data_IF_996223809455
#
_entry.id   IF_996223809455
#
_cell.length_a   1.000
_cell.length_b   1.000
_cell.length_c   1.000
_cell.angle_alpha   90.00
_cell.angle_beta   90.00
_cell.angle_gamma   90.00
#
_symmetry.space_group_name_H-M   'P 1'
#
loop_
_entity.id
_entity.type
_entity.pdbx_description
1 polymer ?
#
# COMPACT_ATOMS: atom_id res chain seq x y z
N UNK A 1 5.63 -14.85 41.71
CA UNK A 1 5.61 -15.19 40.72
C UNK A 1 6.62 -15.59 40.18
N UNK A 2 7.23 -16.61 40.15
CA UNK A 2 8.88 -16.33 39.14
C UNK A 2 8.10 -16.97 37.50
N UNK A 3 8.05 -16.01 36.71
CA UNK A 3 7.62 -16.54 35.10
C UNK A 3 8.41 -17.71 34.52
N UNK A 4 8.18 -18.61 34.56
CA UNK A 4 8.82 -20.06 33.53
C UNK A 4 8.74 -19.56 32.16
N UNK A 5 9.54 -18.33 31.66
CA UNK A 5 9.37 -18.12 30.61
C UNK A 5 10.37 -19.11 29.64
N UNK A 6 10.43 -19.85 29.03
CA UNK A 6 11.12 -21.09 28.19
C UNK A 6 11.04 -20.64 26.79
N UNK A 7 12.04 -20.63 26.00
CA UNK A 7 12.21 -20.60 24.31
C UNK A 7 11.96 -22.17 23.86
N UNK A 8 11.11 -22.05 22.69
CA UNK A 8 11.09 -23.15 22.23
C UNK A 8 12.69 -23.80 21.21
N UNK A 9 12.25 -25.06 20.83
CA UNK A 9 13.94 -25.52 19.98
C UNK A 9 13.69 -24.15 18.74
N UNK A 10 12.45 -23.89 17.94
CA UNK A 10 12.86 -23.16 17.10
C UNK A 10 13.18 -21.56 17.47
N UNK A 11 12.31 -20.83 18.21
CA UNK A 11 12.74 -19.58 18.78
C UNK A 11 14.68 -19.56 19.08
N UNK A 12 15.43 -20.53 20.07
CA UNK A 12 16.45 -20.79 20.40
C UNK A 12 17.28 -20.69 19.01
N UNK A 13 16.85 -21.72 17.78
CA UNK A 13 17.83 -21.51 17.01
C UNK A 13 17.44 -20.31 15.67
N UNK A 14 16.55 -19.78 16.05
CA UNK A 14 16.48 -18.33 15.57
C UNK A 14 17.20 -17.11 15.86
N UNK A 15 16.89 -17.09 17.50
CA UNK A 15 17.78 -16.00 17.98
C UNK A 15 19.50 -16.54 17.73
N UNK A 16 19.78 -17.86 18.11
CA UNK A 16 21.18 -17.93 17.49
C UNK A 16 21.56 -17.97 16.28
N UNK A 17 20.90 -17.62 15.23
CA UNK A 17 21.33 -17.41 13.85
C UNK A 17 20.91 -15.92 13.52
N UNK A 18 22.51 -15.31 13.07
CA UNK A 18 22.55 -13.87 13.02
C UNK A 18 22.40 -13.67 11.57
N UNK A 19 22.44 -14.54 10.72
CA UNK A 19 22.73 -14.81 9.16
C UNK A 19 21.18 -14.45 8.71
N UNK A 20 20.47 -14.57 9.18
CA UNK A 20 18.66 -14.56 9.07
C UNK A 20 18.48 -13.11 8.86
N UNK A 21 18.53 -12.56 10.18
CA UNK A 21 18.94 -11.13 10.57
C UNK A 21 19.43 -10.18 9.39
N UNK A 22 20.76 -10.62 9.08
CA UNK A 22 21.72 -9.73 8.02
C UNK A 22 20.74 -9.77 6.67
N UNK A 23 20.43 -10.92 6.43
CA UNK A 23 19.69 -11.16 4.65
C UNK A 23 18.39 -10.26 4.98
N UNK A 24 17.46 -10.55 6.22
CA UNK A 24 16.17 -9.63 6.20
C UNK A 24 16.60 -8.14 6.00
N UNK A 25 17.92 -7.48 7.31
CA UNK A 25 18.14 -6.15 7.09
C UNK A 25 19.10 -5.92 5.34
N UNK A 26 19.26 -6.55 4.80
CA UNK A 26 19.80 -6.32 3.06
C UNK A 26 18.86 -6.23 2.09
N UNK A 27 17.40 -7.18 2.63
CA UNK A 27 16.19 -7.23 1.66
C UNK A 27 16.00 -5.73 1.78
N UNK A 28 15.31 -5.39 3.11
CA UNK A 28 14.38 -4.30 3.31
C UNK A 28 15.57 -2.81 2.93
N UNK A 29 17.06 -2.98 2.93
CA UNK A 29 17.71 -2.12 2.38
C UNK A 29 17.50 -1.61 1.22
N UNK A 30 17.28 -3.30 0.12
CA UNK A 30 17.05 -2.99 -1.38
C UNK A 30 15.70 -2.38 -1.41
N UNK A 31 14.96 -2.95 -1.03
CA UNK A 31 13.27 -2.44 -0.84
C UNK A 31 13.25 -0.78 -0.82
N UNK A 32 14.04 -0.70 0.50
CA UNK A 32 13.80 0.70 0.45
C UNK A 32 14.63 1.99 -0.55
N UNK A 33 15.77 1.18 -1.33
CA UNK A 33 16.25 1.83 -2.38
C UNK A 33 15.00 1.78 -3.74
N UNK A 34 14.63 0.57 -3.85
CA UNK A 34 13.64 0.50 -4.86
C UNK A 34 12.45 1.55 -4.76
N UNK A 35 12.10 2.00 -3.31
CA UNK A 35 11.34 3.11 -3.27
C UNK A 35 11.72 4.14 -3.33
N UNK A 36 12.57 4.67 -2.93
CA UNK A 36 13.57 5.68 -3.72
C UNK A 36 13.48 5.98 -5.32
N UNK A 37 13.76 5.08 -5.74
CA UNK A 37 13.90 4.84 -7.49
C UNK A 37 12.58 5.34 -7.91
N UNK A 38 11.46 4.26 -7.52
CA UNK A 38 10.04 4.79 -7.64
C UNK A 38 9.59 5.91 -7.47
N UNK A 39 10.28 6.77 -6.19
CA UNK A 39 9.56 7.72 -6.38
C UNK A 39 10.12 9.13 -7.06
N UNK A 40 11.16 8.98 -7.96
CA UNK A 40 11.77 9.66 -8.73
C UNK A 40 10.92 9.66 -10.29
N UNK A 41 10.56 8.16 -10.10
CA UNK A 41 9.26 7.61 -11.38
C UNK A 41 8.17 8.43 -11.40
N UNK A 42 8.05 8.50 -9.59
CA UNK A 42 6.15 8.77 -10.05
C UNK A 42 6.54 10.61 -10.14
N UNK A 43 7.35 11.21 -9.67
CA UNK A 43 7.51 12.35 -9.66
C UNK A 43 7.73 12.78 -11.10
N UNK A 44 8.63 12.33 -12.35
CA UNK A 44 8.56 12.34 -13.94
C UNK A 44 7.11 12.20 -14.23
N UNK A 45 6.32 10.72 -13.85
CA UNK A 45 5.30 10.73 -14.72
C UNK A 45 3.95 11.89 -14.19
N UNK A 46 4.24 12.61 -13.26
CA UNK A 46 3.06 13.91 -12.83
C UNK A 46 3.40 14.74 -13.62
N UNK A 47 4.94 15.40 -13.63
CA UNK A 47 5.41 16.62 -15.09
C UNK A 47 4.78 16.37 -15.93
N UNK A 48 4.70 14.89 -16.81
CA UNK A 48 4.58 14.52 -17.83
C UNK A 48 2.62 14.35 -18.09
N UNK A 49 1.94 13.76 -16.52
CA UNK A 49 0.69 13.93 -17.08
C UNK A 49 -0.61 15.18 -17.00
N UNK A 50 0.42 15.83 -16.50
CA UNK A 50 0.01 17.14 -15.91
C UNK A 50 -0.93 16.87 -14.50
N UNK A 51 -1.24 16.16 -14.15
CA UNK A 51 -1.66 16.30 -12.83
C UNK A 51 -1.48 17.07 -11.81
N UNK A 52 -2.62 17.25 -10.56
CA UNK A 52 -2.73 17.94 -10.01
C UNK A 52 -1.34 18.57 -9.36
N UNK A 53 -0.67 19.70 -9.33
CA UNK A 53 0.60 20.12 -9.05
C UNK A 53 0.62 19.84 -7.17
N UNK A 54 -0.80 19.81 -6.63
CA UNK A 54 -0.80 19.74 -4.96
C UNK A 54 0.24 18.67 -4.78
N UNK A 55 -0.27 17.43 -5.29
CA UNK A 55 0.07 16.46 -4.70
C UNK A 55 1.73 15.85 -4.61
N UNK A 56 2.13 17.29 -5.27
CA UNK A 56 3.85 16.91 -5.03
C UNK A 56 4.58 17.78 -4.21
N UNK A 57 3.84 18.66 -3.19
CA UNK A 57 3.86 19.69 -2.30
C UNK A 57 4.87 19.28 -0.70
N UNK A 58 4.86 17.43 -0.80
CA UNK A 58 5.23 16.91 0.00
C UNK A 58 6.39 15.94 -0.84
N UNK A 59 7.36 15.60 0.34
CA UNK A 59 8.81 14.92 0.02
C UNK A 59 7.92 13.65 0.08
N UNK A 60 8.86 12.16 -0.77
CA UNK A 60 8.30 10.97 -0.54
C UNK A 60 8.66 10.35 0.88
N UNK A 61 7.32 9.70 1.38
CA UNK A 61 7.66 9.40 3.11
C UNK A 61 8.22 7.77 3.16
N UNK A 62 8.99 7.12 3.32
CA UNK A 62 9.43 5.46 3.76
C UNK A 62 9.40 5.38 4.74
N UNK A 63 8.17 4.54 4.82
CA UNK A 63 8.18 3.96 6.07
C UNK A 63 8.28 2.88 6.50
N UNK A 64 8.70 2.48 7.69
CA UNK A 64 9.24 0.73 8.03
C UNK A 64 8.02 0.30 9.39
N UNK A 65 7.92 -1.22 9.31
CA UNK A 65 7.32 -1.60 10.60
C UNK A 65 7.46 -2.75 10.42
N UNK A 66 7.39 -3.96 11.69
CA UNK A 66 7.59 -4.69 11.96
C UNK A 66 6.37 -5.61 12.81
N UNK A 67 5.16 -5.02 12.48
CA UNK A 67 3.91 -5.83 12.72
C UNK A 67 2.88 -5.30 11.98
N UNK A 68 2.40 -5.73 10.94
CA UNK A 68 1.46 -5.57 9.96
C UNK A 68 1.10 -7.04 9.69
N UNK A 69 -0.23 -7.58 10.78
CA UNK A 69 -1.08 -8.96 11.16
C UNK A 69 0.59 -9.45 11.14
N UNK A 70 1.37 -9.85 12.49
CA UNK A 70 2.84 -10.17 12.79
C UNK A 70 3.36 -10.03 11.82
N UNK A 71 3.73 -9.65 10.58
CA UNK A 71 4.43 -9.49 9.82
C UNK A 71 5.45 -8.09 9.22
N UNK A 72 6.92 -7.87 8.72
CA UNK A 72 7.48 -6.77 8.69
C UNK A 72 6.71 -6.07 7.46
N UNK A 73 6.76 -5.14 7.29
CA UNK A 73 6.47 -3.86 5.60
C UNK A 73 7.45 -2.99 5.49
N UNK A 74 7.57 -2.33 4.33
CA UNK A 74 7.79 -1.08 3.99
C UNK A 74 6.73 -0.43 3.07
N UNK A 75 7.01 0.69 3.26
CA UNK A 75 5.55 1.20 2.74
C UNK A 75 6.52 3.07 2.12
N UNK A 76 5.99 2.97 0.72
CA UNK A 76 5.89 4.59 0.49
C UNK A 76 5.02 5.22 -0.17
N UNK A 77 4.74 6.34 0.66
CA UNK A 77 3.23 7.20 0.24
C UNK A 77 4.10 8.37 -0.63
N UNK A 78 3.81 7.92 -1.75
CA UNK A 78 4.36 9.51 -2.56
C UNK A 78 4.00 9.26 -4.36
N UNK A 79 3.20 10.34 -4.53
CA UNK A 79 2.54 11.87 -4.04
C UNK A 79 1.61 11.64 -3.01
N UNK A 80 1.68 12.56 -1.92
CA UNK A 80 0.47 12.61 -0.62
C UNK A 80 0.25 13.07 -0.14
N UNK A 81 -0.91 13.33 0.11
CA UNK A 81 -1.77 14.11 1.05
C UNK A 81 -2.36 13.75 2.08
N UNK A 82 -2.66 13.94 3.26
CA UNK A 82 -3.43 13.60 4.53
C UNK A 82 -3.80 14.32 5.31
N UNK A 83 -4.54 14.82 5.17
CA UNK A 83 -5.61 15.85 5.82
C UNK A 83 -6.82 14.72 6.46
N UNK A 84 -7.31 15.52 7.74
CA UNK A 84 -8.23 14.45 8.33
C UNK A 84 -9.47 13.99 7.80
N UNK A 85 -9.77 14.40 7.03
CA UNK A 85 -11.04 14.08 5.99
C UNK A 85 -10.76 13.92 4.35
N UNK A 86 -9.33 13.63 4.27
CA UNK A 86 -9.19 14.17 2.89
C UNK A 86 -7.97 13.44 2.76
N UNK A 87 -8.07 12.54 1.85
CA UNK A 87 -6.76 11.47 1.34
C UNK A 87 -6.41 11.58 0.08
N UNK A 88 -5.25 12.00 -0.74
CA UNK A 88 -4.76 11.28 -1.64
C UNK A 88 -3.07 11.02 -1.71
N UNK A 89 -3.31 9.66 -1.65
CA UNK A 89 -1.55 9.06 -2.04
C UNK A 89 -1.73 8.08 -2.80
N UNK A 90 0.15 7.82 -3.47
CA UNK A 90 -0.16 6.77 -4.64
C UNK A 90 0.99 6.09 -3.02
N UNK A 91 0.34 4.43 -2.92
CA UNK A 91 0.97 3.72 -1.43
C UNK A 91 1.95 2.86 -2.38
N UNK A 92 2.95 2.22 -2.21
CA UNK A 92 3.72 1.35 -2.38
C UNK A 92 4.24 0.82 -1.56
N UNK A 93 3.15 -0.81 -1.40
CA UNK A 93 3.51 -1.47 -0.02
C UNK A 93 4.58 -2.52 -0.10
N UNK A 94 5.14 -2.97 0.69
CA UNK A 94 6.48 -4.19 0.13
C UNK A 94 5.58 -5.14 1.69
N UNK A 95 5.02 -6.16 1.22
CA UNK A 95 4.41 -6.86 2.85
C UNK A 95 5.42 -8.01 3.47
N UNK A 96 6.34 -8.14 4.22
CA UNK A 96 6.95 -9.68 4.17
C UNK A 96 6.28 -10.70 3.90
N UNK A 97 6.98 -11.92 3.37
CA UNK A 97 6.21 -13.17 2.97
C UNK A 97 5.23 -12.87 2.11
N UNK A 98 4.53 -11.87 1.20
CA UNK A 98 3.71 -11.62 0.79
C UNK A 98 3.95 -11.17 -0.67
N UNK A 99 3.58 -9.97 -0.61
CA UNK A 99 3.27 -9.10 -1.91
C UNK A 99 4.15 -8.10 -1.72
N UNK A 100 4.48 -7.03 -3.04
CA UNK A 100 4.04 -5.84 -3.61
C UNK A 100 2.98 -5.58 -3.73
N UNK A 101 2.67 -4.51 -3.29
CA UNK A 101 1.10 -3.94 -3.83
C UNK A 101 1.15 -2.31 -4.00
N UNK A 102 0.33 -1.69 -5.55
CA UNK A 102 0.63 -0.07 -5.27
C UNK A 102 -1.39 -0.18 -5.42
N UNK A 103 -1.35 1.01 -4.43
CA UNK A 103 -2.53 1.31 -3.64
C UNK A 103 -2.68 3.05 -4.40
N UNK A 104 -3.81 3.50 -5.43
CA UNK A 104 -4.33 4.93 -5.11
C UNK A 104 -5.47 4.64 -4.00
N UNK A 105 -4.88 6.07 -3.10
CA UNK A 105 -5.51 6.11 -2.08
C UNK A 105 -6.60 7.42 -2.08
N UNK A 106 -7.47 7.38 -2.20
CA UNK A 106 -8.29 8.37 -2.60
C UNK A 106 -9.59 8.70 -0.90
N UNK A 107 -9.66 9.86 -0.60
CA UNK A 107 -11.08 10.18 0.20
C UNK A 107 -11.04 11.73 0.02
N UNK A 108 -12.74 11.55 0.68
CA UNK A 108 -13.42 13.01 0.67
C UNK A 108 -13.41 13.99 -1.08
N UNK A 109 -12.85 15.50 -0.88
CA UNK A 109 -12.64 16.20 -1.83
C UNK A 109 -11.60 15.48 -3.38
N UNK A 110 -10.94 14.58 -2.97
CA UNK A 110 -9.88 13.70 -4.06
C UNK A 110 -11.09 12.97 -4.60
N UNK A 111 -11.84 12.06 -4.13
CA UNK A 111 -12.62 10.86 -4.47
C UNK A 111 -13.26 11.29 -5.83
N UNK A 112 -13.50 12.50 -6.10
CA UNK A 112 -14.54 12.89 -7.20
C UNK A 112 -13.54 12.98 -8.32
N UNK A 113 -12.66 13.70 -8.00
CA UNK A 113 -11.51 13.95 -9.41
C UNK A 113 -10.91 12.16 -9.84
N UNK A 114 -11.10 11.30 -9.26
CA UNK A 114 -10.50 9.96 -9.46
C UNK A 114 -11.76 9.53 -10.47
N UNK A 115 -12.66 9.15 -9.09
CA UNK A 115 -14.06 8.14 -9.37
C UNK A 115 -14.59 8.07 -10.77
N UNK A 116 -15.06 9.70 -11.41
CA UNK A 116 -15.29 9.15 -12.88
C UNK A 116 -14.34 9.15 -13.79
N UNK A 117 -12.98 8.97 -13.82
CA UNK A 117 -12.01 8.68 -14.88
C UNK A 117 -11.96 7.03 -14.57
N UNK A 118 -11.85 6.37 -13.16
CA UNK A 118 -12.23 4.77 -12.97
C UNK A 118 -13.36 4.65 -13.75
N UNK A 119 -14.34 4.55 -13.27
CA UNK A 119 -15.52 4.50 -13.83
C UNK A 119 -16.03 4.94 -15.39
N UNK A 120 -15.03 5.43 -15.96
CA UNK A 120 -14.95 5.52 -17.57
C UNK A 120 -14.34 4.69 -18.02
N UNK A 121 -13.03 4.60 -17.33
CA UNK A 121 -12.02 3.79 -18.09
C UNK A 121 -12.06 2.26 -17.86
N UNK A 122 -12.93 2.06 -16.64
CA UNK A 122 -12.55 0.73 -16.08
C UNK A 122 -12.59 -0.80 -17.16
N UNK A 123 -12.99 -0.67 -18.04
CA UNK A 123 -12.98 -1.61 -19.09
C UNK A 123 -11.50 -2.11 -19.83
N UNK A 124 -10.81 -0.70 -19.49
CA UNK A 124 -9.26 -0.81 -20.11
C UNK A 124 -8.26 -1.13 -18.62
N UNK A 125 -8.76 -0.96 -17.69
CA UNK A 125 -8.20 -1.40 -16.25
C UNK A 125 -7.67 -2.82 -16.47
N UNK A 126 -6.20 -3.56 -16.22
CA UNK A 126 -5.95 -4.89 -16.25
C UNK A 126 -6.70 -5.31 -15.41
N UNK A 127 -6.69 -7.37 -15.41
CA UNK A 127 -7.32 -7.61 -14.65
C UNK A 127 -6.79 -7.89 -13.31
N UNK A 128 -5.46 -7.23 -13.02
CA UNK A 128 -5.11 -7.44 -11.52
C UNK A 128 -5.52 -6.17 -10.67
N UNK A 129 -6.63 -5.48 -11.23
CA UNK A 129 -6.97 -4.34 -10.79
C UNK A 129 -7.74 -4.54 -9.52
N UNK A 130 -7.84 -3.86 -8.24
CA UNK A 130 -8.87 -4.56 -7.36
C UNK A 130 -9.33 -3.05 -6.95
N UNK A 131 -10.78 -2.99 -6.21
CA UNK A 131 -11.23 -2.18 -5.59
C UNK A 131 -11.16 -2.25 -3.83
N UNK A 132 -11.07 -1.24 -2.93
CA UNK A 132 -10.74 -1.10 -1.47
C UNK A 132 -12.19 -1.15 -1.05
N UNK A 133 -13.07 -2.08 0.08
CA UNK A 133 -14.26 -2.71 0.38
C UNK A 133 -14.37 -2.07 1.73
N UNK A 134 -13.33 -2.28 2.51
CA UNK A 134 -13.43 -2.45 4.29
C UNK A 134 -13.44 -0.57 4.74
N UNK A 135 -14.05 -0.64 5.85
CA UNK A 135 -14.68 0.47 6.19
C UNK A 135 -13.37 1.17 6.70
N UNK A 136 -12.26 0.47 7.28
CA UNK A 136 -10.99 0.37 7.67
C UNK A 136 -10.10 1.02 6.33
N UNK A 137 -10.32 2.41 5.96
CA UNK A 137 -9.18 2.31 4.72
C UNK A 137 -7.40 2.41 5.09
N UNK A 138 -7.43 1.46 5.69
CA UNK A 138 -5.87 1.75 6.49
C UNK A 138 -5.43 -0.05 6.41
N UNK A 139 -6.53 -0.56 5.45
CA UNK A 139 -6.19 -2.28 5.86
C UNK A 139 -5.28 -2.44 4.28
N UNK A 140 -4.54 -3.24 4.13
CA UNK A 140 -3.58 -3.47 3.23
C UNK A 140 -3.77 -4.75 2.41
N UNK A 141 -4.15 -5.90 3.32
CA UNK A 141 -4.27 -7.34 2.45
C UNK A 141 -5.37 -7.67 1.52
N UNK A 142 -4.99 -8.38 0.86
CA UNK A 142 -5.82 -8.51 -0.39
C UNK A 142 -7.01 -10.06 -0.46
N UNK A 143 -7.57 -9.56 1.16
CA UNK A 143 -8.62 -10.63 1.31
C UNK A 143 -10.26 -10.16 0.89
N UNK A 144 -10.96 -10.98 0.70
CA UNK A 144 -12.27 -10.75 0.06
C UNK A 144 -12.99 -9.51 0.70
N UNK A 145 -12.51 -9.62 2.37
CA UNK A 145 -13.31 -8.48 2.85
C UNK A 145 -12.90 -7.26 2.87
N UNK A 146 -11.60 -6.79 2.19
CA UNK A 146 -10.84 -5.80 1.82
C UNK A 146 -10.84 -5.44 0.76
N UNK A 147 -10.41 -6.21 -0.37
CA UNK A 147 -10.58 -5.64 -1.84
C UNK A 147 -11.25 -7.18 -2.32
N UNK A 148 -11.98 -6.41 -3.56
CA UNK A 148 -12.45 -7.35 -4.96
C UNK A 148 -12.09 -7.21 -5.78
N UNK A 149 -11.45 -7.49 -6.95
CA UNK A 149 -11.07 -7.75 -8.24
C UNK A 149 -12.05 -7.11 -9.03
N UNK A 150 -11.61 -5.88 -9.90
CA UNK A 150 -12.82 -5.43 -10.54
C UNK A 150 -13.31 -6.52 -11.99
N UNK A 151 -12.25 -7.21 -12.44
CA UNK A 151 -12.68 -7.91 -13.53
C UNK A 151 -14.06 -9.25 -13.22
N UNK A 152 -14.47 -9.66 -11.74
CA UNK A 152 -15.29 -10.29 -11.06
C UNK A 152 -16.76 -9.39 -10.39
N UNK A 153 -16.60 -7.96 -10.97
CA UNK A 153 -17.18 -6.38 -9.94
C UNK A 153 -17.79 -6.22 -11.15
N UNK A 154 -19.46 -6.58 -11.52
CA UNK A 154 -20.34 -5.59 -12.40
C UNK A 154 -19.65 -4.19 -12.09
N UNK A 155 -20.52 -3.94 -13.25
CA UNK A 155 -20.07 -2.18 -13.56
C UNK A 155 -20.97 -0.98 -12.62
N UNK A 156 -22.01 -1.82 -11.92
CA UNK A 156 -23.11 -0.94 -11.53
C UNK A 156 -22.55 -1.47 -9.75
N UNK A 157 -22.01 -1.93 -9.55
CA UNK A 157 -21.30 -2.01 -7.75
C UNK A 157 -20.06 -1.56 -8.18
N UNK A 158 -19.19 -1.70 -9.32
CA UNK A 158 -17.83 -0.75 -9.26
C UNK A 158 -18.40 0.52 -8.66
N UNK A 159 -19.63 1.18 -9.69
CA UNK A 159 -20.01 2.66 -9.16
C UNK A 159 -20.16 2.98 -8.08
N UNK A 160 -21.43 1.83 -7.37
CA UNK A 160 -21.29 1.88 -6.20
C UNK A 160 -20.84 2.13 -4.81
N UNK A 161 -19.54 1.39 -5.04
CA UNK A 161 -18.24 0.59 -4.29
C UNK A 161 -17.53 2.17 -3.77
N UNK A 162 -17.52 2.90 -5.57
CA UNK A 162 -16.47 4.04 -5.68
C UNK A 162 -17.28 5.25 -4.83
N UNK A 163 -19.03 5.55 -4.87
CA UNK A 163 -19.50 6.16 -4.63
C UNK A 163 -19.94 5.97 -3.09
N UNK A 164 -19.41 5.16 -2.59
CA UNK A 164 -19.94 5.11 -0.83
C UNK A 164 -18.31 5.25 0.09
N UNK A 165 -17.11 5.76 -0.74
CA UNK A 165 -15.99 5.95 -0.48
C UNK A 165 -15.54 7.28 -0.31
#
# INVERSE_FOLDING_TARGET
>A
MVTNIMLSSAEQNAVKNPEYILTKNSIINKVATLFGELSMEYASLHNKLNTPKFALQLHPKISKGENYLGLPYLMLDFPRIFEKNHVFAIRSFFWWGNYFSITLHVSGRYSDLVRDKVIRDEKKLPGHFYIGIHEDQWQHHFEENNFLPVKDTSREECIKMLSQN
#
